data_IF_208355680655
#
_entry.id   IF_208355680655
#
_cell.length_a   1.000
_cell.length_b   1.000
_cell.length_c   1.000
_cell.angle_alpha   90.00
_cell.angle_beta   90.00
_cell.angle_gamma   90.00
#
_symmetry.space_group_name_H-M   'P 1'
#
loop_
_entity.id
_entity.type
_entity.pdbx_description
1 polymer ?
#
# COMPACT_ATOMS: atom_id res chain seq x y z
N UNK A 1 13.76 19.32 5.04
CA UNK A 1 14.16 17.81 6.00
C UNK A 1 13.18 16.80 5.38
N UNK A 2 14.25 15.86 4.65
CA UNK A 2 13.37 14.26 4.59
C UNK A 2 13.90 13.60 5.88
N UNK A 3 12.79 14.06 6.71
CA UNK A 3 12.13 13.40 7.71
C UNK A 3 12.02 11.49 7.40
N UNK A 4 12.71 10.89 8.00
CA UNK A 4 12.97 9.15 7.68
C UNK A 4 12.33 8.47 8.78
N UNK A 5 10.65 9.21 9.05
CA UNK A 5 9.62 9.29 9.77
C UNK A 5 8.71 8.00 9.28
N UNK A 6 8.45 6.93 9.66
CA UNK A 6 7.00 6.11 10.00
C UNK A 6 5.97 6.88 9.66
N UNK A 7 5.41 7.33 8.25
CA UNK A 7 3.92 7.75 7.94
C UNK A 7 2.93 6.41 7.99
N UNK A 8 2.12 7.31 9.09
CA UNK A 8 0.60 6.68 9.46
C UNK A 8 -0.46 7.27 8.49
N UNK A 9 -0.96 6.33 7.48
CA UNK A 9 -1.57 6.73 6.33
C UNK A 9 -3.40 5.97 6.38
N UNK A 10 -4.09 6.51 6.17
CA UNK A 10 -5.49 5.82 5.92
C UNK A 10 -6.04 5.62 4.46
N UNK A 11 -5.64 4.71 3.85
CA UNK A 11 -6.82 3.86 2.75
C UNK A 11 -7.73 4.73 2.50
N UNK A 12 -7.58 5.39 1.63
CA UNK A 12 -9.04 6.06 1.34
C UNK A 12 -9.63 5.91 -0.07
N UNK A 13 -8.94 4.68 -1.20
CA UNK A 13 -9.04 4.53 -2.40
C UNK A 13 -7.82 2.66 -2.44
N UNK A 14 -9.05 1.94 -3.06
CA UNK A 14 -8.14 0.32 -3.19
C UNK A 14 -8.97 -0.15 -4.59
N UNK A 15 -7.78 -0.09 -5.26
CA UNK A 15 -7.71 -0.75 -6.57
C UNK A 15 -7.74 -2.24 -6.47
N UNK A 16 -7.71 -3.28 -7.67
CA UNK A 16 -6.81 -4.47 -7.50
C UNK A 16 -6.97 -4.66 -9.10
N UNK A 17 -6.15 -5.32 -9.47
CA UNK A 17 -6.19 -6.01 -11.04
C UNK A 17 -5.63 -7.24 -11.01
N UNK A 18 -6.11 -7.88 -11.32
CA UNK A 18 -5.15 -9.63 -11.63
C UNK A 18 -4.81 -9.78 -13.34
N UNK A 19 -3.45 -10.14 -13.03
CA UNK A 19 -3.03 -10.36 -14.36
C UNK A 19 -2.39 -11.76 -14.60
N UNK A 20 -3.23 -12.36 -15.12
CA UNK A 20 -2.91 -13.81 -15.30
C UNK A 20 -2.31 -14.05 -15.68
N UNK A 21 -1.48 -13.59 -17.34
CA UNK A 21 -0.18 -14.20 -17.85
C UNK A 21 1.29 -13.67 -17.48
N UNK A 22 1.07 -12.64 -16.28
CA UNK A 22 2.11 -12.40 -15.44
C UNK A 22 2.01 -13.41 -14.16
N UNK A 23 1.09 -13.83 -13.82
CA UNK A 23 0.42 -14.54 -12.57
C UNK A 23 0.94 -13.63 -11.35
N UNK A 24 0.05 -12.20 -11.50
CA UNK A 24 0.51 -10.96 -10.53
C UNK A 24 -0.93 -10.27 -10.22
N UNK A 25 -0.95 -10.28 -8.92
CA UNK A 25 -2.12 -9.19 -8.38
C UNK A 25 -1.39 -8.22 -8.26
N UNK A 26 -1.97 -6.76 -9.00
CA UNK A 26 -1.75 -5.82 -8.69
C UNK A 26 -2.50 -4.97 -8.17
N UNK A 27 -2.15 -4.45 -6.83
CA UNK A 27 -2.95 -3.42 -5.98
C UNK A 27 -2.44 -2.22 -5.98
N UNK A 28 -3.63 -1.26 -6.33
CA UNK A 28 -3.02 0.01 -6.36
C UNK A 28 -3.70 0.72 -4.90
N UNK A 29 -4.02 1.34 -3.91
CA UNK A 29 -4.41 2.17 -3.20
C UNK A 29 -4.23 4.10 -2.67
N UNK A 30 -5.06 4.66 -2.71
CA UNK A 30 -4.22 6.15 -2.29
C UNK A 30 -4.53 6.38 -0.47
N UNK A 31 -3.65 6.31 -0.31
CA UNK A 31 -3.61 6.54 1.53
C UNK A 31 -3.44 8.02 1.37
N UNK A 32 -3.95 8.25 2.45
CA UNK A 32 -4.10 10.08 3.28
C UNK A 32 -3.67 10.66 4.46
N UNK A 33 -2.59 11.13 4.34
CA UNK A 33 -2.30 11.40 5.98
C UNK A 33 -2.21 12.91 6.06
N UNK A 34 -2.33 13.30 7.47
CA UNK A 34 -2.21 14.92 7.68
C UNK A 34 -0.55 15.30 8.20
N UNK A 35 -0.74 16.47 7.10
CA UNK A 35 0.72 17.08 7.74
C UNK A 35 0.05 18.31 7.80
N UNK A 36 0.65 18.76 9.01
CA UNK A 36 0.60 20.17 9.83
C UNK A 36 -1.53 20.21 9.82
N UNK A 37 -1.86 21.26 9.15
CA UNK A 37 -3.07 21.24 8.95
C UNK A 37 -3.93 21.03 7.16
N UNK A 38 -2.74 20.20 6.68
CA UNK A 38 -3.12 20.05 5.33
C UNK A 38 -3.55 18.40 5.24
N UNK A 39 -4.50 18.00 4.16
CA UNK A 39 -4.24 16.27 4.24
C UNK A 39 -3.70 16.33 2.85
N UNK A 40 -2.88 15.50 3.05
CA UNK A 40 -1.75 14.86 1.96
C UNK A 40 -2.42 13.33 0.97
N UNK A 41 -1.80 12.54 0.14
CA UNK A 41 -2.01 11.80 -0.65
C UNK A 41 -1.29 11.04 -0.99
N UNK A 42 -0.88 9.92 -0.91
CA UNK A 42 -0.23 8.98 -0.91
C UNK A 42 -0.33 7.62 -1.85
N UNK A 43 0.13 7.96 -2.71
CA UNK A 43 0.11 6.40 -3.97
C UNK A 43 0.59 5.46 -3.65
N UNK A 44 0.11 4.28 -3.23
CA UNK A 44 0.66 2.88 -2.58
C UNK A 44 0.44 2.02 -3.71
N UNK A 45 0.99 1.18 -4.04
CA UNK A 45 1.36 0.02 -5.39
C UNK A 45 1.77 -1.12 -4.37
N UNK A 46 1.32 -2.42 -4.54
CA UNK A 46 1.84 -3.68 -4.02
C UNK A 46 1.34 -4.50 -5.44
N UNK A 47 2.43 -5.16 -5.66
CA UNK A 47 2.56 -6.68 -6.68
C UNK A 47 2.85 -7.90 -5.67
N UNK A 48 1.61 -8.88 -6.02
CA UNK A 48 1.34 -9.63 -5.20
C UNK A 48 1.79 -11.12 -6.19
N UNK A 49 2.39 -12.14 -5.93
CA UNK A 49 2.20 -13.64 -6.84
C UNK A 49 0.67 -14.07 -6.43
N UNK A 50 0.13 -14.57 -7.47
CA UNK A 50 -0.76 -15.59 -7.79
C UNK A 50 -0.84 -16.72 -7.23
N UNK A 51 0.42 -17.38 -7.61
CA UNK A 51 0.73 -19.10 -6.83
C UNK A 51 0.84 -18.43 -5.49
N UNK A 52 0.13 -19.14 -4.13
CA UNK A 52 0.18 -19.01 -2.69
C UNK A 52 1.40 -20.10 -2.42
N UNK A 53 2.30 -20.72 -3.08
CA UNK A 53 3.92 -21.28 -3.22
C UNK A 53 4.74 -19.70 -2.70
N UNK A 54 4.15 -19.18 -3.72
CA UNK A 54 5.14 -17.73 -3.76
C UNK A 54 4.77 -16.48 -2.39
N UNK A 55 3.58 -16.83 -2.03
CA UNK A 55 2.96 -15.36 -0.93
C UNK A 55 3.96 -16.10 0.31
N UNK A 56 4.69 -14.53 0.86
CA UNK A 56 4.60 -15.08 2.15
C UNK A 56 3.65 -14.55 2.95
N UNK A 57 2.65 -15.93 3.96
CA UNK A 57 1.48 -15.43 4.91
C UNK A 57 1.67 -14.34 5.66
N UNK A 58 3.04 -13.92 6.11
CA UNK A 58 3.49 -13.09 7.23
C UNK A 58 3.70 -11.40 6.44
N UNK A 59 3.84 -11.43 5.04
CA UNK A 59 4.48 -10.17 4.68
C UNK A 59 3.87 -8.89 4.27
N UNK A 60 2.69 -10.11 3.54
CA UNK A 60 1.96 -9.64 2.77
C UNK A 60 0.30 -8.62 3.27
N UNK A 61 0.84 -7.73 3.58
CA UNK A 61 -0.67 -6.99 4.00
C UNK A 61 -1.22 -6.35 2.97
N UNK A 62 -2.52 -6.68 2.57
CA UNK A 62 -3.59 -6.11 1.46
C UNK A 62 -3.95 -5.01 1.93
N UNK A 63 -4.16 -3.80 1.24
CA UNK A 63 -4.40 -2.65 1.74
C UNK A 63 -6.33 -2.91 1.70
N UNK A 64 -6.37 -2.42 2.72
CA UNK A 64 -8.25 -2.28 3.00
C UNK A 64 -8.77 -1.21 3.35
N UNK A 65 -9.67 -1.03 2.37
CA UNK A 65 -10.68 0.58 2.96
C UNK A 65 -10.56 1.11 3.86
N UNK A 66 -10.57 2.31 4.31
CA UNK A 66 -10.56 2.39 5.93
C UNK A 66 -9.68 2.46 7.28
N UNK A 67 -8.33 1.32 6.12
CA UNK A 67 -7.67 0.90 7.16
C UNK A 67 -6.70 2.09 7.57
N UNK A 68 -5.28 1.73 8.33
CA UNK A 68 -4.65 2.54 8.55
C UNK A 68 -2.97 1.88 8.35
N UNK A 69 -2.23 2.41 8.00
CA UNK A 69 -0.92 1.60 7.56
C UNK A 69 0.17 2.07 8.14
N UNK A 70 1.23 1.92 8.51
CA UNK A 70 2.52 2.60 8.86
C UNK A 70 3.07 2.13 7.67
N UNK A 71 3.54 3.57 6.49
CA UNK A 71 4.39 3.39 5.59
C UNK A 71 6.13 3.56 5.96
N UNK A 72 6.78 2.96 6.04
CA UNK A 72 7.81 3.33 6.04
C UNK A 72 9.15 3.67 5.07
N UNK A 73 9.06 4.78 4.19
CA UNK A 73 10.31 4.96 3.09
C UNK A 73 11.34 4.73 3.55
N UNK A 74 12.30 3.68 2.68
CA UNK A 74 13.60 3.60 2.48
C UNK A 74 13.85 4.22 0.89
N UNK A 75 13.69 5.84 1.32
CA UNK A 75 13.92 6.45 -0.65
C UNK A 75 15.35 5.62 -0.85
#
# INVERSE_FOLDING_TARGET
MPCHGNTIVRISQVWQTCNDDLKLVAIWAVGVFPVESDRCELDLSLFIPTDNEDRDPNSQLIFELNKYYCVSGKV
#
